data_IF_517942480598
#
_entry.id   IF_517942480598
#
_cell.length_a   1.000
_cell.length_b   1.000
_cell.length_c   1.000
_cell.angle_alpha   90.00
_cell.angle_beta   90.00
_cell.angle_gamma   90.00
#
_symmetry.space_group_name_H-M   'P 1'
#
loop_
_entity.id
_entity.type
_entity.pdbx_description
1 polymer ?
#
# COMPACT_ATOMS: atom_id res chain seq x y z
N UNK A 1 12.43 -0.70 -0.47
CA UNK A 1 13.26 0.80 -0.42
C UNK A 1 12.31 1.33 0.31
N UNK A 2 12.82 2.00 1.11
CA UNK A 2 12.02 3.12 2.47
C UNK A 2 12.43 4.50 1.55
N UNK A 3 11.61 5.14 1.32
CA UNK A 3 10.88 6.32 0.51
C UNK A 3 10.11 7.17 1.50
N UNK A 4 11.56 7.98 1.66
CA UNK A 4 11.06 9.36 2.83
C UNK A 4 10.29 10.56 2.21
N UNK A 5 9.01 10.66 2.08
CA UNK A 5 8.96 12.05 1.71
C UNK A 5 9.18 13.65 2.76
N UNK A 6 9.77 14.19 1.75
CA UNK A 6 9.92 15.31 2.42
C UNK A 6 9.79 16.86 1.27
N UNK A 7 9.58 17.50 2.05
CA UNK A 7 9.20 18.80 0.98
C UNK A 7 10.60 19.94 1.03
N UNK A 8 11.83 19.64 1.77
CA UNK A 8 13.02 20.42 2.35
C UNK A 8 14.05 19.58 0.91
N UNK A 9 13.88 18.60 0.57
CA UNK A 9 15.37 17.83 0.08
C UNK A 9 14.97 17.49 -1.55
N UNK A 10 15.75 18.20 -2.45
CA UNK A 10 15.80 18.32 -3.43
C UNK A 10 15.96 16.13 -4.17
N UNK A 11 14.49 15.76 -4.65
CA UNK A 11 14.44 14.64 -4.62
C UNK A 11 13.19 14.09 -5.88
N UNK A 12 12.87 12.91 -6.45
CA UNK A 12 12.33 12.33 -7.43
C UNK A 12 10.71 12.97 -6.73
N UNK A 13 9.72 13.61 -7.84
CA UNK A 13 8.65 13.90 -7.78
C UNK A 13 7.69 12.59 -7.99
N UNK A 14 6.27 12.28 -7.32
CA UNK A 14 5.41 11.43 -7.97
C UNK A 14 5.57 10.92 -9.68
N UNK A 15 5.36 11.58 -10.07
CA UNK A 15 5.68 12.01 -11.83
C UNK A 15 7.09 11.06 -12.23
N UNK A 16 8.27 11.34 -11.64
CA UNK A 16 9.15 10.86 -12.37
C UNK A 16 9.92 9.30 -11.15
N UNK A 17 9.37 9.32 -10.20
CA UNK A 17 9.38 8.30 -9.25
C UNK A 17 9.66 6.96 -9.89
N UNK A 18 10.60 6.18 -10.21
CA UNK A 18 11.08 5.21 -10.70
C UNK A 18 10.21 3.75 -10.18
N UNK A 19 9.39 3.34 -10.69
CA UNK A 19 8.67 2.18 -10.43
C UNK A 19 9.23 0.58 -10.59
N UNK A 20 10.40 0.87 -11.37
CA UNK A 20 10.55 -0.39 -11.85
C UNK A 20 12.00 -0.78 -11.11
N UNK A 21 12.21 0.45 -10.12
CA UNK A 21 13.57 -0.41 -9.30
C UNK A 21 12.95 -1.64 -8.19
N UNK A 22 12.08 -1.43 -8.24
CA UNK A 22 10.99 -2.60 -7.10
C UNK A 22 10.49 -1.87 -6.34
N UNK A 23 10.07 -2.68 -5.22
CA UNK A 23 9.12 -2.89 -4.42
C UNK A 23 9.48 -1.26 -3.54
N UNK A 24 8.20 -0.11 -2.83
CA UNK A 24 8.73 0.59 -2.17
C UNK A 24 7.50 0.91 -0.97
N UNK A 25 8.38 1.17 0.06
CA UNK A 25 7.55 1.86 1.51
C UNK A 25 7.60 3.36 1.41
N UNK A 26 6.51 3.88 1.21
CA UNK A 26 6.50 5.61 1.31
C UNK A 26 6.27 5.70 2.86
N UNK A 27 7.35 6.66 3.36
CA UNK A 27 7.17 7.37 4.40
C UNK A 27 6.53 8.38 4.81
N UNK A 28 5.75 8.55 5.56
CA UNK A 28 5.04 9.94 5.46
C UNK A 28 5.05 10.13 6.85
N UNK A 29 5.16 11.43 7.36
CA UNK A 29 5.19 12.31 8.63
C UNK A 29 3.94 12.66 9.08
N UNK A 30 4.17 13.32 10.15
CA UNK A 30 2.89 13.91 10.98
C UNK A 30 2.91 15.11 10.85
N UNK A 31 1.83 16.25 10.63
CA UNK A 31 1.48 17.63 10.42
C UNK A 31 2.92 18.11 11.28
N UNK A 32 2.76 18.01 12.50
CA UNK A 32 3.44 19.32 13.55
C UNK A 32 4.81 18.47 13.30
N UNK A 33 5.98 17.53 12.77
CA UNK A 33 7.09 16.97 12.97
C UNK A 33 8.17 16.62 11.94
N UNK A 34 7.24 16.48 10.94
CA UNK A 34 7.52 15.89 9.79
C UNK A 34 7.79 14.01 10.33
N UNK A 35 8.57 13.55 9.30
CA UNK A 35 9.22 12.85 9.55
C UNK A 35 10.38 12.05 10.66
N UNK A 36 10.67 11.32 11.57
CA UNK A 36 11.98 11.71 12.86
C UNK A 36 13.17 11.13 11.80
N UNK A 37 13.95 11.65 12.32
CA UNK A 37 15.30 11.93 11.91
C UNK A 37 15.79 10.29 11.59
N UNK A 38 15.23 9.09 12.31
CA UNK A 38 15.64 8.17 12.45
C UNK A 38 15.23 7.66 10.92
N UNK A 39 13.50 7.78 10.80
CA UNK A 39 12.90 7.46 9.78
C UNK A 39 14.03 8.04 8.11
N UNK A 40 14.20 9.73 8.53
CA UNK A 40 15.06 9.94 7.50
C UNK A 40 16.18 8.98 6.87
N UNK A 41 16.82 8.56 8.17
CA UNK A 41 18.53 8.73 8.05
C UNK A 41 18.62 6.97 7.57
N UNK A 42 17.24 6.35 7.87
CA UNK A 42 17.17 4.49 7.16
C UNK A 42 16.90 4.94 5.89
N UNK A 43 16.23 6.19 5.23
CA UNK A 43 15.25 6.23 3.79
C UNK A 43 16.72 5.79 2.72
N UNK A 44 16.17 5.21 2.12
CA UNK A 44 17.14 4.55 0.60
C UNK A 44 17.04 5.65 -0.42
N UNK A 45 15.89 6.62 -0.79
CA UNK A 45 15.52 7.60 -1.52
C UNK A 45 13.95 8.62 -0.80
N UNK A 46 14.51 9.80 -1.66
CA UNK A 46 13.29 10.79 -1.21
C UNK A 46 12.07 10.95 -2.00
N UNK A 47 10.84 11.59 -1.37
CA UNK A 47 10.03 12.17 -2.37
C UNK A 47 9.58 13.30 -2.16
N UNK A 48 9.36 13.98 -2.91
CA UNK A 48 8.79 15.51 -2.87
C UNK A 48 7.94 15.88 -3.79
N UNK A 49 6.84 16.10 -2.89
CA UNK A 49 5.46 16.99 -3.96
C UNK A 49 5.99 18.85 -4.70
N UNK A 50 6.47 18.75 -5.60
CA UNK A 50 6.64 20.32 -5.53
C UNK A 50 5.65 21.78 -5.77
N UNK A 51 6.29 22.69 -4.79
CA UNK A 51 5.07 23.33 -4.26
C UNK A 51 5.45 24.73 -4.85
N UNK A 52 4.76 25.60 -5.54
CA UNK A 52 4.86 26.63 -5.85
C UNK A 52 3.83 28.16 -5.18
N UNK A 53 4.35 28.72 -4.37
CA UNK A 53 3.73 29.89 -3.54
C UNK A 53 4.82 30.14 -2.24
N UNK A 54 3.54 30.58 -1.77
CA UNK A 54 4.04 30.97 0.31
C UNK A 54 4.03 29.66 1.29
N UNK A 55 3.18 28.43 0.42
CA UNK A 55 3.50 27.51 1.59
C UNK A 55 4.33 26.62 1.44
N UNK A 56 4.75 26.13 3.07
CA UNK A 56 5.69 25.61 2.58
C UNK A 56 5.66 23.70 2.79
N UNK A 57 4.35 23.69 3.21
CA UNK A 57 3.95 22.23 3.31
C UNK A 57 2.41 22.24 2.33
N UNK A 58 1.62 21.09 1.89
CA UNK A 58 0.44 20.63 1.98
C UNK A 58 0.05 20.24 3.53
N UNK A 59 -1.43 19.20 3.48
CA UNK A 59 -1.60 19.01 4.53
C UNK A 59 -1.13 17.28 4.10
N UNK A 60 -0.84 16.45 5.12
CA UNK A 60 -0.36 15.39 5.19
C UNK A 60 -1.80 14.34 4.47
N UNK A 61 -2.94 14.14 4.66
CA UNK A 61 -3.87 13.67 3.85
C UNK A 61 -3.61 14.09 2.36
N UNK A 62 -2.88 15.51 1.91
CA UNK A 62 -3.35 15.64 0.72
C UNK A 62 -1.91 15.28 -0.05
N UNK A 63 -1.30 14.96 0.79
CA UNK A 63 0.14 14.78 0.34
C UNK A 63 0.11 13.45 0.23
N UNK A 64 -0.25 12.58 0.86
CA UNK A 64 -0.53 11.03 0.62
C UNK A 64 -1.40 10.60 -0.40
N UNK A 65 -2.52 11.46 -0.64
CA UNK A 65 -3.76 11.67 -1.80
C UNK A 65 -2.76 11.72 -3.12
N UNK A 66 -1.85 12.56 -3.28
CA UNK A 66 -1.75 13.14 -4.04
C UNK A 66 -0.81 12.01 -4.73
N UNK A 67 0.47 11.70 -3.68
CA UNK A 67 1.29 10.73 -3.88
C UNK A 67 0.70 9.41 -4.35
N UNK A 68 -0.02 8.87 -3.96
CA UNK A 68 -0.69 7.56 -4.25
C UNK A 68 -1.70 7.45 -5.38
N UNK A 69 -2.57 8.32 -5.45
CA UNK A 69 -2.91 8.92 -6.81
C UNK A 69 -2.07 9.01 -7.89
N UNK A 70 -0.95 9.04 -8.10
CA UNK A 70 0.26 9.61 -8.93
C UNK A 70 0.53 8.41 -9.20
N UNK A 71 1.31 7.84 -8.45
CA UNK A 71 1.92 6.33 -8.55
C UNK A 71 1.11 5.22 -8.90
N UNK A 72 -0.39 5.09 -8.32
CA UNK A 72 -1.20 3.84 -8.59
C UNK A 72 -1.69 4.58 -10.00
N UNK A 73 -1.49 5.57 -10.47
CA UNK A 73 -2.14 5.66 -11.85
C UNK A 73 -1.39 5.31 -12.68
N UNK A 74 -0.45 5.44 -12.95
CA UNK A 74 1.34 5.40 -13.67
C UNK A 74 1.23 3.48 -13.02
N UNK A 75 1.46 3.28 -12.29
CA UNK A 75 1.63 1.77 -11.91
C UNK A 75 0.65 0.68 -12.58
N UNK A 76 -0.50 1.20 -12.21
CA UNK A 76 -2.17 0.71 -13.18
C UNK A 76 -1.77 0.38 -15.42
N UNK A 77 -0.90 1.81 -14.95
CA UNK A 77 -0.26 1.81 -16.98
C UNK A 77 0.88 1.24 -17.09
N UNK A 78 1.43 0.59 -16.48
CA UNK A 78 3.02 -0.18 -16.80
C UNK A 78 3.20 -1.78 -16.70
N UNK A 79 4.15 -1.43 -16.98
CA UNK A 79 4.23 -3.26 -16.92
C UNK A 79 4.77 -3.95 -15.82
N UNK A 80 4.98 -3.21 -14.73
CA UNK A 80 5.56 -3.81 -13.15
C UNK A 80 4.50 -5.09 -13.31
N UNK A 81 4.80 -5.95 -12.63
CA UNK A 81 3.98 -7.27 -11.67
C UNK A 81 4.08 -6.39 -10.11
N UNK A 82 2.82 -5.44 -9.78
CA UNK A 82 2.76 -5.12 -8.87
C UNK A 82 1.42 -5.85 -8.10
N UNK A 83 0.54 -6.63 -8.95
CA UNK A 83 -1.11 -7.78 -8.45
C UNK A 83 -0.31 -8.68 -7.76
N UNK A 84 -1.54 -9.32 -6.71
CA UNK A 84 -1.14 -10.41 -6.08
C UNK A 84 -1.30 -11.37 -7.05
N UNK A 85 -0.98 -12.76 -7.00
CA UNK A 85 -0.77 -13.89 -7.21
C UNK A 85 -2.31 -14.25 -6.91
N UNK A 86 -3.55 -14.81 -8.04
CA UNK A 86 -4.02 -15.64 -7.97
C UNK A 86 -4.97 -16.58 -6.50
N UNK A 87 -3.62 -16.72 -5.73
CA UNK A 87 -3.35 -17.40 -4.30
C UNK A 87 -2.79 -16.67 -3.79
N UNK A 88 -2.71 -15.74 -3.35
CA UNK A 88 -2.74 -14.54 -2.29
C UNK A 88 -3.77 -13.79 -2.54
N UNK A 89 -4.72 -13.51 -3.67
CA UNK A 89 -5.58 -12.97 -3.24
C UNK A 89 -6.84 -13.85 -2.81
N UNK A 90 -7.19 -15.09 -3.23
CA UNK A 90 -7.71 -16.14 -2.37
C UNK A 90 -7.47 -16.49 -0.93
N UNK A 91 -6.38 -16.25 -0.75
CA UNK A 91 -6.48 -16.01 1.01
C UNK A 91 -6.18 -14.90 1.37
N UNK A 92 -6.34 -13.95 1.05
CA UNK A 92 -6.65 -12.77 1.52
C UNK A 92 -8.16 -12.49 1.61
N UNK A 93 -9.03 -12.76 0.25
CA UNK A 93 -10.40 -12.59 0.62
C UNK A 93 -10.91 -14.13 1.92
N UNK A 94 -10.33 -14.97 1.53
CA UNK A 94 -10.38 -15.90 2.74
C UNK A 94 -10.10 -15.49 4.32
N UNK A 95 -9.28 -14.58 4.73
CA UNK A 95 -9.40 -13.89 5.68
C UNK A 95 -10.19 -12.63 5.82
N UNK A 96 -10.44 -11.87 4.96
CA UNK A 96 -11.04 -10.98 5.37
C UNK A 96 -12.56 -11.21 5.50
N UNK A 97 -13.16 -12.49 4.55
CA UNK A 97 -14.50 -13.33 5.18
C UNK A 97 -14.53 -13.92 6.32
N UNK A 98 -13.88 -14.11 7.09
CA UNK A 98 -13.86 -14.84 8.37
C UNK A 98 -13.95 -13.70 9.09
N UNK A 99 -12.99 -12.58 9.03
CA UNK A 99 -12.83 -11.56 9.89
C UNK A 99 -14.44 -10.95 9.44
N UNK A 100 -15.20 -10.92 8.68
CA UNK A 100 -16.95 -9.96 8.19
C UNK A 100 -17.44 -11.01 8.77
N UNK A 101 -17.63 -12.22 9.33
CA UNK A 101 -18.50 -13.39 9.67
C UNK A 101 -18.76 -13.48 10.99
N UNK A 102 -19.44 -13.56 11.84
CA UNK A 102 -20.04 -14.39 13.41
C UNK A 102 -19.59 -15.57 13.26
N UNK A 103 -18.45 -15.86 13.89
CA UNK A 103 -18.15 -17.30 14.43
C UNK A 103 -17.86 -18.24 13.00
N UNK A 104 -16.82 -17.35 12.51
CA UNK A 104 -16.50 -18.15 11.50
C UNK A 104 -15.92 -19.85 11.48
N UNK A 105 -15.60 -20.11 12.66
CA UNK A 105 -15.03 -21.07 12.82
C UNK A 105 -16.45 -22.52 13.06
N UNK A 106 -17.62 -22.10 13.25
CA UNK A 106 -18.71 -22.93 13.06
C UNK A 106 -19.37 -22.82 11.55
N UNK A 107 -18.99 -21.88 10.68
CA UNK A 107 -19.39 -22.14 9.54
C UNK A 107 -18.37 -22.75 8.85
N UNK A 108 -16.89 -22.67 8.71
CA UNK A 108 -16.20 -23.48 8.54
C UNK A 108 -16.47 -25.19 8.64
N UNK A 109 -16.42 -25.29 10.25
CA UNK A 109 -16.56 -26.46 10.37
C UNK A 109 -18.04 -27.45 9.35
N UNK A 110 -19.26 -26.29 9.49
CA UNK A 110 -20.21 -26.99 8.60
C UNK A 110 -20.16 -27.33 7.20
N UNK A 111 -19.52 -26.37 6.50
CA UNK A 111 -18.64 -26.10 5.03
C UNK A 111 -17.70 -27.91 5.11
N UNK A 112 -16.82 -28.04 5.89
CA UNK A 112 -16.48 -29.28 5.71
C UNK A 112 -17.18 -30.43 6.06
N UNK A 113 -18.02 -30.73 7.17
CA UNK A 113 -19.13 -31.32 7.23
C UNK A 113 -19.82 -31.84 5.72
N UNK A 114 -20.65 -30.87 5.37
CA UNK A 114 -21.10 -30.76 3.60
C UNK A 114 -20.37 -31.15 2.71
N UNK A 115 -19.11 -30.60 2.26
CA UNK A 115 -18.32 -31.05 1.22
C UNK A 115 -18.22 -32.98 1.75
N UNK A 116 -17.65 -33.33 2.76
CA UNK A 116 -17.53 -34.41 3.08
C UNK A 116 -18.25 -35.47 2.93
N UNK A 117 -19.99 -34.95 2.99
CA UNK A 117 -20.97 -35.61 2.70
C UNK A 117 -21.38 -35.89 0.89
N UNK A 118 -21.09 -34.56 0.43
CA UNK A 118 -20.94 -34.77 -1.25
C UNK A 118 -20.32 -35.73 -2.02
N UNK A 119 -18.73 -35.62 -0.76
CA UNK A 119 -18.24 -36.83 -2.06
C UNK A 119 -17.98 -38.01 -1.49
N UNK A 120 -19.26 -38.67 -0.61
CA UNK A 120 -19.84 -39.70 -0.24
C UNK A 120 -21.01 -40.31 -0.92
N UNK A 121 -21.62 -39.48 -1.84
CA UNK A 121 -22.41 -39.89 -2.70
C UNK A 121 -22.56 -39.85 -4.35
N UNK A 122 -21.29 -39.58 -4.65
CA UNK A 122 -20.84 -39.61 -5.60
C UNK A 122 -19.51 -40.52 -6.47
#
# INVERSE_FOLDING_TARGET
>A
RLVATSPHRKSHTPEDFDLNRGKAALLFGTELTGLSETALSMADEYLQIPMVGFTESFNISVTVAITLYTLTHRLRASEVPWQLSSGEQLELLLEWTRNSVRNPEAIEKWLHEKKTDAEKSS
#
